data_IF_540392334186
#
_entry.id   IF_540392334186
#
_cell.length_a   1.000
_cell.length_b   1.000
_cell.length_c   1.000
_cell.angle_alpha   90.00
_cell.angle_beta   90.00
_cell.angle_gamma   90.00
#
_symmetry.space_group_name_H-M   'P 1'
#
loop_
_entity.id
_entity.type
_entity.pdbx_description
1 polymer ?
#
# COMPACT_ATOMS: atom_id res chain seq x y z
N UNK A 1 16.31 7.93 -22.04
CA UNK A 1 15.82 7.32 -23.26
C UNK A 1 14.20 7.89 -23.16
N UNK A 2 13.76 8.70 -23.98
CA UNK A 2 12.76 9.03 -23.99
C UNK A 2 11.24 7.80 -24.26
N UNK A 3 10.28 7.88 -23.76
CA UNK A 3 9.16 6.70 -24.44
C UNK A 3 8.69 7.15 -25.34
N UNK A 4 8.49 6.28 -26.43
CA UNK A 4 7.74 6.70 -27.81
C UNK A 4 5.87 6.99 -27.19
N UNK A 5 5.23 8.21 -28.19
CA UNK A 5 3.71 8.32 -27.62
C UNK A 5 3.25 7.13 -27.67
N UNK A 6 3.16 5.98 -28.55
CA UNK A 6 2.28 5.02 -28.61
C UNK A 6 2.30 4.03 -27.45
N UNK A 7 3.83 4.13 -27.17
CA UNK A 7 3.96 3.16 -25.61
C UNK A 7 3.51 3.94 -24.38
N UNK A 8 4.15 5.47 -24.39
CA UNK A 8 3.26 6.12 -23.02
C UNK A 8 1.89 5.58 -23.09
N UNK A 9 1.10 5.98 -23.94
CA UNK A 9 -0.50 5.90 -24.02
C UNK A 9 -0.48 4.53 -23.87
N UNK A 10 -0.49 3.45 -23.97
CA UNK A 10 -0.73 1.70 -23.80
C UNK A 10 -0.10 1.61 -22.42
N UNK A 11 0.73 2.33 -22.13
CA UNK A 11 1.01 2.15 -20.60
C UNK A 11 0.31 2.64 -19.46
N UNK A 12 -0.22 3.79 -19.80
CA UNK A 12 -1.22 4.47 -19.14
C UNK A 12 -2.33 4.11 -19.09
N UNK A 13 -3.14 3.11 -20.05
CA UNK A 13 -4.08 2.04 -20.19
C UNK A 13 -3.70 1.42 -19.56
N UNK A 14 -3.19 0.58 -19.82
CA UNK A 14 -2.91 -0.49 -18.63
C UNK A 14 -2.92 -0.50 -17.45
N UNK A 15 -1.98 0.60 -17.08
CA UNK A 15 -2.01 0.72 -15.16
C UNK A 15 -3.91 1.46 -14.89
N UNK A 16 -4.42 2.21 -16.06
CA UNK A 16 -5.51 2.24 -15.46
C UNK A 16 -6.35 1.03 -15.37
N UNK A 17 -6.22 -0.02 -15.92
CA UNK A 17 -7.38 -1.16 -16.25
C UNK A 17 -6.70 -1.69 -15.35
N UNK A 18 -5.27 -1.96 -14.86
CA UNK A 18 -4.98 -2.89 -13.38
C UNK A 18 -6.01 -1.91 -11.85
N UNK A 19 -5.78 -0.22 -11.75
CA UNK A 19 -6.30 0.08 -10.89
C UNK A 19 -7.59 -0.19 -10.83
N UNK A 20 -8.73 0.05 -12.36
CA UNK A 20 -9.89 -0.13 -12.42
C UNK A 20 -10.22 -1.87 -12.13
N UNK A 21 -9.29 -3.01 -12.38
CA UNK A 21 -9.71 -4.14 -12.01
C UNK A 21 -9.26 -4.43 -10.93
N UNK A 22 -8.47 -3.90 -9.78
CA UNK A 22 -7.71 -4.62 -8.87
C UNK A 22 -8.97 -3.99 -7.73
N UNK A 23 -9.40 -2.75 -7.79
CA UNK A 23 -10.40 -1.74 -7.01
C UNK A 23 -11.75 -2.93 -7.02
N UNK A 24 -12.16 -3.08 -8.29
CA UNK A 24 -13.09 -3.69 -8.17
C UNK A 24 -13.54 -5.11 -7.95
N UNK A 25 -12.20 -5.76 -7.76
CA UNK A 25 -12.00 -6.92 -7.16
C UNK A 25 -12.31 -6.83 -5.78
N UNK A 26 -11.56 -6.21 -5.21
CA UNK A 26 -10.85 -5.66 -4.20
C UNK A 26 -12.61 -5.19 -2.86
N UNK A 27 -13.59 -4.25 -3.86
CA UNK A 27 -14.61 -4.35 -3.73
C UNK A 27 -15.33 -5.09 -3.03
N UNK A 28 -15.73 -6.01 -4.50
CA UNK A 28 -16.43 -6.99 -4.62
C UNK A 28 -16.32 -7.88 -3.48
N UNK A 29 -15.08 -8.46 -3.07
CA UNK A 29 -14.53 -9.62 -1.77
C UNK A 29 -14.29 -8.98 -0.77
N UNK A 30 -14.40 -7.85 -0.79
CA UNK A 30 -14.08 -7.09 0.70
C UNK A 30 -14.83 -6.23 0.90
N UNK A 31 -14.92 -4.84 0.26
CA UNK A 31 -16.09 -3.74 0.66
C UNK A 31 -14.91 -2.28 0.03
N UNK A 32 -15.35 -1.24 0.46
CA UNK A 32 -15.11 0.19 0.10
C UNK A 32 -13.29 0.08 0.32
N UNK A 33 -12.66 -0.22 1.65
CA UNK A 33 -11.44 -0.41 2.36
C UNK A 33 -10.40 -0.33 0.83
N UNK A 34 -10.08 -1.30 0.19
CA UNK A 34 -9.29 -1.54 -0.45
C UNK A 34 -9.66 -0.32 -1.53
N UNK A 35 -10.73 -0.09 -2.24
CA UNK A 35 -10.84 1.12 -3.34
C UNK A 35 -10.09 2.28 -2.68
N UNK A 36 -10.20 2.40 -1.87
CA UNK A 36 -9.96 3.61 -1.31
C UNK A 36 -8.26 3.81 -1.11
N UNK A 37 -7.83 2.72 -0.84
CA UNK A 37 -6.03 2.57 -0.16
C UNK A 37 -5.63 2.52 -1.30
N UNK A 38 -5.74 1.05 -2.34
CA UNK A 38 -5.09 0.50 -4.10
C UNK A 38 -5.64 1.84 -4.83
N UNK A 39 -7.25 1.65 -5.05
CA UNK A 39 -7.86 2.59 -6.10
C UNK A 39 -7.34 4.29 -5.61
N UNK A 40 -7.19 4.50 -4.33
CA UNK A 40 -7.22 5.76 -4.19
C UNK A 40 -5.26 6.38 -4.49
N UNK A 41 -4.66 5.29 -4.07
CA UNK A 41 -2.98 5.19 -3.94
C UNK A 41 -2.91 4.81 -5.76
N UNK A 42 -3.39 4.33 -6.31
CA UNK A 42 -3.33 4.12 -7.48
C UNK A 42 -3.96 5.24 -8.18
N UNK A 43 -4.40 5.93 -7.97
CA UNK A 43 -4.64 7.04 -9.14
C UNK A 43 -3.94 8.02 -8.90
N UNK A 44 -3.70 8.07 -7.90
CA UNK A 44 -2.24 9.76 -7.01
C UNK A 44 -1.35 8.85 -8.00
N UNK A 45 -0.70 7.68 -7.83
CA UNK A 45 0.38 7.13 -8.61
C UNK A 45 0.81 6.90 -9.94
N UNK A 46 -0.50 7.11 -10.86
CA UNK A 46 -0.76 6.89 -11.65
C UNK A 46 -0.46 8.57 -12.31
N UNK A 47 -1.17 9.71 -11.63
CA UNK A 47 -1.03 10.91 -12.14
C UNK A 47 0.38 11.36 -11.73
N UNK A 48 1.19 11.23 -10.62
CA UNK A 48 2.66 11.38 -10.69
C UNK A 48 3.73 10.40 -11.70
N UNK A 49 3.34 9.48 -11.88
CA UNK A 49 4.22 8.73 -12.58
C UNK A 49 3.71 9.02 -14.21
N UNK A 50 2.54 9.38 -14.80
CA UNK A 50 2.21 10.12 -15.60
C UNK A 50 3.20 11.53 -16.13
N UNK A 51 3.17 12.44 -15.20
CA UNK A 51 3.58 13.72 -15.25
C UNK A 51 5.35 13.22 -15.37
N UNK A 52 6.19 12.33 -14.64
CA UNK A 52 7.56 12.59 -13.96
C UNK A 52 8.51 11.56 -14.69
N UNK A 53 7.78 10.28 -14.95
CA UNK A 53 8.32 9.03 -15.28
C UNK A 53 8.05 8.27 -16.36
N UNK A 54 6.93 8.94 -17.19
CA UNK A 54 6.74 8.17 -18.56
C UNK A 54 6.80 8.64 -19.23
N UNK A 55 7.35 10.04 -19.31
CA UNK A 55 8.13 10.79 -20.64
C UNK A 55 9.81 10.63 -20.72
N UNK A 56 10.29 10.36 -19.18
CA UNK A 56 11.49 10.46 -19.31
C UNK A 56 11.52 9.68 -18.14
N UNK A 57 12.22 8.28 -18.26
CA UNK A 57 12.16 7.32 -17.26
C UNK A 57 13.75 8.00 -16.45
N UNK A 58 13.82 8.15 -14.96
CA UNK A 58 14.12 8.53 -13.90
C UNK A 58 15.46 7.40 -14.10
N UNK A 59 16.68 7.72 -13.73
CA UNK A 59 17.84 6.85 -13.73
C UNK A 59 17.53 5.03 -12.82
N UNK A 60 17.82 4.55 -13.07
CA UNK A 60 17.81 3.51 -11.92
C UNK A 60 18.84 4.18 -10.58
N UNK A 61 19.95 4.84 -10.52
CA UNK A 61 21.11 5.02 -9.64
C UNK A 61 19.88 5.90 -8.70
N UNK A 62 19.05 6.40 -9.01
CA UNK A 62 18.25 7.22 -8.66
C UNK A 62 16.95 6.83 -7.68
N UNK A 63 16.05 6.21 -8.51
CA UNK A 63 14.79 5.37 -7.81
C UNK A 63 14.83 3.91 -7.09
N UNK A 64 16.22 3.66 -8.08
CA UNK A 64 16.25 1.91 -7.04
C UNK A 64 16.60 1.86 -5.60
N UNK A 65 17.61 2.59 -5.51
CA UNK A 65 18.08 2.58 -4.22
C UNK A 65 17.29 3.23 -2.70
N UNK A 66 15.96 3.93 -3.29
CA UNK A 66 14.79 4.54 -2.95
C UNK A 66 13.60 3.33 -2.71
N UNK A 67 13.51 2.76 -3.87
CA UNK A 67 12.53 1.77 -3.93
C UNK A 67 13.14 0.37 -3.33
N UNK A 68 13.66 -0.29 -3.22
CA UNK A 68 14.37 -1.26 -2.59
C UNK A 68 14.55 -0.82 -0.83
N UNK A 69 14.67 0.29 -0.35
CA UNK A 69 14.40 0.86 0.85
C UNK A 69 13.37 0.81 1.37
N UNK A 70 12.58 1.14 0.39
CA UNK A 70 11.12 1.33 0.92
C UNK A 70 10.32 -0.05 0.83
N UNK A 71 10.58 -1.34 0.03
CA UNK A 71 10.33 -2.62 0.11
C UNK A 71 10.75 -3.21 1.57
N UNK A 72 12.04 -2.99 1.70
CA UNK A 72 12.82 -3.68 2.58
C UNK A 72 11.98 -3.20 4.01
N UNK A 73 12.20 -1.86 4.22
CA UNK A 73 11.28 -1.09 5.55
C UNK A 73 9.62 -2.06 5.76
N UNK A 74 8.97 -2.05 4.58
CA UNK A 74 7.68 -2.54 4.22
C UNK A 74 7.88 -3.93 4.90
N UNK A 75 8.66 -4.90 4.67
CA UNK A 75 8.56 -6.30 4.66
C UNK A 75 8.68 -6.31 5.83
N UNK A 76 9.94 -5.32 6.93
CA UNK A 76 9.54 -5.20 8.11
C UNK A 76 8.55 -5.13 8.80
N UNK A 77 7.83 -3.93 8.19
CA UNK A 77 6.36 -3.73 8.64
C UNK A 77 5.10 -4.37 8.91
N UNK A 78 5.66 -5.71 7.72
CA UNK A 78 4.71 -6.35 7.34
C UNK A 78 4.63 -7.60 8.72
N UNK A 79 5.87 -7.71 9.16
CA UNK A 79 5.87 -8.68 10.22
C UNK A 79 5.49 -8.60 11.81
N UNK A 80 5.47 -7.05 11.68
CA UNK A 80 4.95 -6.52 13.04
C UNK A 80 3.44 -6.83 12.92
N UNK A 81 2.63 -6.44 11.71
CA UNK A 81 1.32 -6.49 11.26
C UNK A 81 0.68 -7.96 11.30
N UNK A 82 1.39 -8.70 10.81
CA UNK A 82 1.37 -10.14 10.86
C UNK A 82 1.24 -10.68 12.73
N UNK A 83 2.63 -10.34 13.32
CA UNK A 83 2.59 -10.87 14.21
C UNK A 83 1.62 -9.89 15.35
N UNK A 84 1.08 -8.57 14.96
CA UNK A 84 0.20 -8.31 15.88
C UNK A 84 -1.29 -8.49 15.56
N UNK A 85 -1.75 -9.62 14.39
CA UNK A 85 -2.90 -9.45 13.67
C UNK A 85 -3.60 -8.38 12.83
N UNK A 86 -2.68 -7.73 12.17
CA UNK A 86 -3.51 -6.46 11.53
C UNK A 86 -4.42 -6.82 10.67
N UNK A 87 -4.63 -8.31 9.77
CA UNK A 87 -5.93 -8.51 9.05
C UNK A 87 -7.12 -8.58 9.62
N UNK A 88 -7.03 -9.41 11.14
CA UNK A 88 -8.26 -9.49 11.85
C UNK A 88 -8.71 -8.28 12.50
N UNK A 89 -7.68 -7.56 12.99
CA UNK A 89 -7.94 -6.42 13.41
C UNK A 89 -8.31 -4.90 12.81
N UNK A 90 -7.88 -5.03 10.88
CA UNK A 90 -9.02 -3.97 10.05
C UNK A 90 -10.49 -4.75 10.00
N UNK A 91 -10.47 -5.82 10.10
CA UNK A 91 -11.79 -6.77 9.89
C UNK A 91 -12.46 -5.96 10.80
N UNK A 92 -12.05 -5.82 11.76
CA UNK A 92 -13.03 -5.62 13.13
C UNK A 92 -13.22 -4.06 12.96
N UNK A 93 -12.06 -3.33 12.81
CA UNK A 93 -12.34 -1.59 12.15
C UNK A 93 -13.59 -1.53 11.12
N UNK A 94 -13.64 -2.27 10.28
CA UNK A 94 -14.59 -1.32 9.12
C UNK A 94 -15.43 -2.87 8.83
N UNK A 95 -15.29 -3.68 9.36
CA UNK A 95 -16.60 -4.65 9.25
C UNK A 95 -16.63 -5.45 8.11
N UNK A 96 -15.47 -5.95 7.74
CA UNK A 96 -14.90 -6.39 6.33
C UNK A 96 -14.53 -7.91 6.34
N UNK A 97 -14.50 -8.65 5.39
CA UNK A 97 -14.38 -9.93 5.20
C UNK A 97 -12.71 -10.05 5.18
N UNK A 98 -11.76 -9.36 6.03
CA UNK A 98 -10.19 -9.37 5.79
C UNK A 98 -9.49 -10.05 6.48
N UNK A 99 -9.22 -11.61 6.22
CA UNK A 99 -8.67 -12.83 6.73
C UNK A 99 -6.95 -12.80 7.06
N UNK A 100 -6.41 -13.29 8.26
CA UNK A 100 -4.80 -12.80 8.44
C UNK A 100 -4.37 -13.94 7.06
N UNK A 101 -5.51 -15.03 6.74
CA UNK A 101 -4.60 -15.80 5.69
C UNK A 101 -4.73 -14.92 4.04
N UNK A 102 -6.10 -13.76 4.24
CA UNK A 102 -5.94 -12.91 2.91
C UNK A 102 -4.80 -12.01 3.33
N UNK A 103 -3.89 -11.04 4.48
CA UNK A 103 -3.27 -10.64 4.83
C UNK A 103 -2.19 -11.20 4.26
N UNK A 104 -1.73 -12.59 4.78
CA UNK A 104 -0.20 -12.52 4.32
C UNK A 104 0.19 -13.46 2.39
N UNK A 105 -1.22 -14.07 2.07
CA UNK A 105 -1.33 -14.11 0.71
C UNK A 105 -0.94 -12.87 -0.31
N UNK A 106 -1.74 -11.55 0.02
CA UNK A 106 -1.39 -10.46 -0.51
C UNK A 106 -0.67 -9.73 -0.42
N UNK A 107 -0.01 -9.27 0.77
CA UNK A 107 0.86 -8.01 1.22
C UNK A 107 2.46 -9.03 1.59
N UNK A 108 2.29 -10.65 1.92
CA UNK A 108 3.55 -10.90 2.48
C UNK A 108 3.96 -12.19 1.23
N UNK A 109 3.56 -12.11 0.46
CA UNK A 109 4.14 -12.93 -0.90
C UNK A 109 3.61 -12.45 -2.20
N UNK A 110 2.27 -12.30 -2.62
CA UNK A 110 2.18 -11.26 -4.20
C UNK A 110 2.71 -10.05 -4.01
N UNK A 111 2.59 -9.26 -2.61
CA UNK A 111 3.19 -7.98 -2.59
C UNK A 111 5.00 -8.14 -3.00
N UNK A 112 5.88 -8.58 -2.42
CA UNK A 112 7.07 -8.93 -3.10
C UNK A 112 7.52 -9.44 -3.63
N UNK A 113 6.73 -10.56 -4.44
CA UNK A 113 6.92 -10.60 -6.06
C UNK A 113 6.77 -9.35 -6.49
N UNK A 114 5.97 -8.53 -6.55
CA UNK A 114 5.32 -7.60 -7.73
C UNK A 114 6.47 -6.35 -7.12
N UNK A 115 7.42 -6.51 -5.90
CA UNK A 115 7.86 -5.92 -5.91
C UNK A 115 9.59 -5.93 -6.19
N UNK A 116 9.90 -7.39 -6.42
CA UNK A 116 11.21 -8.10 -7.00
C UNK A 116 10.71 -7.83 -8.45
N UNK A 117 9.81 -7.82 -8.83
CA UNK A 117 9.61 -7.61 -10.73
C UNK A 117 9.82 -6.37 -11.11
N UNK A 118 9.20 -5.22 -10.20
CA UNK A 118 9.24 -4.19 -10.15
C UNK A 118 10.48 -3.17 -10.02
N UNK A 119 11.72 -3.66 -8.98
CA UNK A 119 13.19 -3.88 -8.99
C UNK A 119 13.61 -3.82 -10.48
N UNK A 120 13.96 -5.04 -10.87
CA UNK A 120 14.48 -5.33 -11.80
C UNK A 120 13.14 -4.63 -13.09
N UNK A 121 12.19 -4.44 -13.32
CA UNK A 121 11.71 -3.43 -14.44
C UNK A 121 12.02 -1.88 -14.12
N UNK A 122 12.60 -1.46 -13.11
CA UNK A 122 12.99 -0.26 -12.59
C UNK A 122 14.54 -0.19 -13.51
N UNK A 123 15.54 -1.08 -13.16
CA UNK A 123 16.77 -1.35 -13.58
C UNK A 123 16.91 -1.31 -14.84
N UNK A 124 16.39 -2.04 -15.58
CA UNK A 124 16.07 -2.13 -17.34
C UNK A 124 14.90 -0.51 -17.85
N UNK A 125 14.52 0.26 -16.76
CA UNK A 125 13.98 0.92 -17.35
C UNK A 125 12.27 0.98 -17.82
N UNK A 126 12.06 -0.30 -17.70
CA UNK A 126 10.65 -0.61 -18.29
C UNK A 126 9.41 0.40 -17.39
N UNK A 127 8.84 1.14 -18.45
CA UNK A 127 7.90 2.25 -18.02
C UNK A 127 6.36 1.78 -17.08
N UNK A 128 6.00 0.36 -17.16
CA UNK A 128 5.13 0.36 -15.77
C UNK A 128 5.65 -0.11 -14.74
N UNK A 129 6.87 0.00 -14.67
CA UNK A 129 7.71 -0.15 -13.28
C UNK A 129 7.54 0.56 -12.91
N UNK A 130 8.00 2.43 -13.27
CA UNK A 130 7.84 3.08 -12.44
C UNK A 130 6.30 3.49 -12.15
N UNK A 131 5.45 2.93 -12.47
CA UNK A 131 3.83 3.21 -12.12
C UNK A 131 3.89 2.23 -10.71
N UNK A 132 4.24 0.99 -10.93
CA UNK A 132 4.28 0.67 -9.55
C UNK A 132 5.12 1.10 -8.37
N UNK A 133 6.39 1.76 -9.04
CA UNK A 133 7.21 1.94 -7.73
C UNK A 133 6.37 3.05 -7.30
N UNK A 134 5.91 4.23 -7.95
CA UNK A 134 4.43 5.64 -7.49
C UNK A 134 3.73 5.27 -6.74
N UNK A 135 3.14 3.87 -6.78
CA UNK A 135 2.03 3.42 -6.24
C UNK A 135 2.71 2.96 -4.65
N UNK A 136 3.58 2.23 -4.89
CA UNK A 136 4.43 2.16 -3.73
C UNK A 136 4.51 2.98 -2.71
N UNK A 137 5.27 4.08 -3.25
CA UNK A 137 5.93 5.21 -2.64
C UNK A 137 4.61 6.02 -1.64
N UNK A 138 3.67 6.18 -2.45
CA UNK A 138 2.37 6.61 -1.99
C UNK A 138 1.22 5.87 -1.18
N UNK A 139 1.23 4.62 -1.55
CA UNK A 139 0.22 3.49 -0.83
C UNK A 139 0.93 3.12 0.70
N UNK A 140 1.36 1.71 0.33
CA UNK A 140 2.46 1.16 0.82
C UNK A 140 3.33 1.74 1.71
N UNK A 141 4.41 2.55 0.96
CA UNK A 141 4.95 3.06 1.68
C UNK A 141 4.72 4.88 2.37
N UNK A 142 4.03 5.76 2.08
CA UNK A 142 3.95 6.49 2.86
C UNK A 142 2.11 6.44 3.45
N UNK A 143 1.55 5.95 2.92
CA UNK A 143 -0.02 5.92 3.50
C UNK A 143 0.06 4.86 4.90
N UNK A 144 1.30 4.64 5.67
CA UNK A 144 1.15 3.70 6.98
C UNK A 144 1.08 4.81 7.55
N UNK A 145 1.08 6.19 7.35
CA UNK A 145 0.73 7.31 8.68
C UNK A 145 -0.87 6.83 9.31
N UNK A 146 -1.84 6.02 8.32
CA UNK A 146 -3.21 5.54 9.02
C UNK A 146 -2.98 4.46 10.19
N UNK A 147 -1.40 4.07 10.61
CA UNK A 147 -1.67 3.10 11.62
C UNK A 147 -1.41 4.00 13.17
N UNK A 148 -1.47 5.33 12.59
CA UNK A 148 -1.32 6.53 14.06
C UNK A 148 -2.97 6.72 13.82
N UNK A 149 -3.87 6.73 12.98
CA UNK A 149 -5.11 7.24 13.57
C UNK A 149 -6.20 6.25 13.70
N UNK A 150 -5.65 4.68 13.09
CA UNK A 150 -6.76 3.62 13.71
C UNK A 150 -6.94 3.25 14.74
N UNK A 151 -6.14 3.53 15.99
CA UNK A 151 -6.45 3.38 17.62
C UNK A 151 -7.20 4.66 17.66
N UNK A 152 -7.49 5.89 17.09
CA UNK A 152 -8.59 6.69 17.06
C UNK A 152 -10.12 6.31 16.68
N UNK A 153 -10.28 5.21 16.08
CA UNK A 153 -11.05 4.51 15.40
C UNK A 153 -12.46 3.79 15.99
N UNK A 154 -13.15 4.32 16.17
CA UNK A 154 -14.63 3.62 16.49
C UNK A 154 -14.34 2.21 15.92
N UNK A 155 -13.90 0.89 16.51
CA UNK A 155 -14.67 -0.02 15.81
C UNK A 155 -15.81 -0.66 15.71
N UNK A 156 -16.32 -0.94 14.28
CA UNK A 156 -17.06 -1.44 13.62
C UNK A 156 -18.11 -2.57 14.46
N UNK A 157 -16.96 -3.30 14.98
CA UNK A 157 -17.43 -4.83 15.93
C UNK A 157 -17.28 -4.84 17.21
N UNK A 158 -18.40 -4.87 18.05
CA UNK A 158 -17.55 -4.76 19.25
C UNK A 158 -16.92 -3.65 19.85
N UNK A 159 -17.10 -2.52 19.97
CA UNK A 159 -16.13 -1.44 19.94
C UNK A 159 -15.64 -1.55 21.51
N UNK A 160 -16.48 -2.06 23.03
CA UNK A 160 -16.69 -1.72 23.96
C UNK A 160 -15.70 -3.22 24.43
N UNK A 161 -15.85 -4.14 23.46
CA UNK A 161 -15.20 -5.51 24.22
C UNK A 161 -13.71 -5.17 24.38
N UNK A 162 -12.49 -5.11 24.97
CA UNK A 162 -11.50 -5.14 24.90
C UNK A 162 -10.82 -7.06 24.54
N UNK A 163 -11.24 -8.00 24.34
CA UNK A 163 -11.05 -9.11 24.00
C UNK A 163 -11.67 -8.98 22.89
N UNK A 164 -10.37 -10.50 22.52
CA UNK A 164 -10.37 -11.17 21.18
C UNK A 164 -11.80 -11.57 20.82
N UNK A 165 -12.38 -11.46 19.16
CA UNK A 165 -13.92 -11.86 18.65
C UNK A 165 -13.31 -12.39 17.62
N UNK A 166 -14.68 -13.89 17.34
CA UNK A 166 -14.39 -14.38 16.29
C UNK A 166 -16.01 -14.52 15.70
N UNK A 167 -16.27 -13.83 14.38
CA UNK A 167 -17.69 -14.05 14.18
C UNK A 167 -17.64 -14.35 12.22
N UNK A 168 -18.36 -14.50 11.72
CA UNK A 168 -18.84 -14.80 10.21
C UNK A 168 -19.34 -13.06 9.83
N UNK A 169 -18.31 -12.82 8.85
CA UNK A 169 -18.64 -11.36 8.35
C UNK A 169 -18.64 -11.67 6.42
N UNK A 170 -20.04 -11.35 5.90
CA UNK A 170 -20.21 -11.61 4.69
C UNK A 170 -19.83 -12.81 4.42
N UNK A 171 -20.32 -14.19 4.85
CA UNK A 171 -19.85 -15.14 5.19
C UNK A 171 -18.49 -16.11 4.74
N UNK A 172 -17.65 -15.37 5.50
CA UNK A 172 -16.48 -15.72 5.94
C UNK A 172 -16.33 -15.72 7.15
N UNK A 173 -15.70 -16.37 7.87
CA UNK A 173 -14.96 -16.67 9.28
C UNK A 173 -14.06 -15.96 9.83
N UNK A 174 -14.28 -14.86 10.58
CA UNK A 174 -12.95 -13.97 11.14
C UNK A 174 -12.73 -14.60 12.43
N UNK A 175 -11.36 -15.26 12.54
CA UNK A 175 -11.08 -15.55 13.75
C UNK A 175 -10.21 -14.43 14.70
N UNK A 176 -10.09 -14.52 15.96
CA UNK A 176 -9.47 -13.75 16.78
C UNK A 176 -9.11 -12.50 16.50
N UNK A 177 -10.07 -11.42 16.21
CA UNK A 177 -10.36 -10.44 15.70
C UNK A 177 -9.81 -9.30 16.94
N UNK A 178 -8.38 -9.00 17.13
CA UNK A 178 -8.24 -7.85 18.30
C UNK A 178 -8.97 -6.45 18.45
N UNK A 179 -8.76 -5.81 19.58
CA UNK A 179 -9.35 -4.65 19.57
C UNK A 179 -8.25 -3.69 19.76
N UNK A 180 -7.78 -2.57 19.35
CA UNK A 180 -7.46 -1.58 19.41
C UNK A 180 -7.47 -0.24 19.65
N UNK A 181 -8.60 -0.27 20.11
CA UNK A 181 -9.50 0.84 20.08
C UNK A 181 -9.11 1.90 21.43
N UNK A 182 -8.67 3.31 21.33
CA UNK A 182 -7.77 3.26 22.61
C UNK A 182 -8.97 3.93 23.72
N UNK A 183 -9.94 4.08 23.66
CA UNK A 183 -10.82 4.34 24.74
C UNK A 183 -11.80 3.20 25.26
N UNK A 184 -11.21 1.89 24.79
CA UNK A 184 -11.52 0.19 25.35
C UNK A 184 -10.63 -0.48 25.78
N UNK A 185 -9.50 0.14 25.10
CA UNK A 185 -7.89 -0.67 25.74
C UNK A 185 -7.18 0.05 26.42
N UNK A 186 -7.36 1.45 26.52
CA UNK A 186 -6.53 2.44 27.38
C UNK A 186 -4.72 2.53 26.67
N UNK A 187 -4.96 1.92 25.55
CA UNK A 187 -3.07 1.97 25.05
C UNK A 187 -3.32 2.40 23.33
N UNK A 188 -2.50 3.16 23.02
CA UNK A 188 -2.45 4.00 21.74
C UNK A 188 -1.69 3.07 21.17
N UNK A 189 -1.82 2.22 20.07
CA UNK A 189 -1.32 0.98 19.70
C UNK A 189 -2.65 0.72 18.54
N UNK A 190 -1.89 0.42 17.47
CA UNK A 190 -2.60 -0.77 16.62
C UNK A 190 -1.74 -1.27 16.04
N UNK A 191 -2.04 -2.28 15.26
CA UNK A 191 -1.28 -3.29 14.86
C UNK A 191 -0.33 -2.57 13.83
N UNK A 192 1.04 -3.01 13.64
CA UNK A 192 2.02 -1.77 12.76
C UNK A 192 2.61 -1.09 13.27
N UNK A 193 1.92 -0.22 14.02
CA UNK A 193 2.39 1.08 14.66
C UNK A 193 3.79 1.19 14.84
N UNK A 194 4.98 0.47 15.59
CA UNK A 194 5.37 0.57 16.20
C UNK A 194 6.69 0.76 14.45
N UNK A 195 6.42 0.22 13.68
CA UNK A 195 7.15 0.28 12.51
C UNK A 195 6.73 0.67 11.06
N UNK A 196 5.89 1.33 11.36
CA UNK A 196 4.93 2.33 10.38
C UNK A 196 5.76 3.51 9.67
N UNK A 197 6.65 4.05 10.42
CA UNK A 197 7.59 4.95 9.93
C UNK A 197 8.97 4.36 9.28
N UNK A 198 9.11 3.34 9.13
CA UNK A 198 10.12 2.36 8.09
C UNK A 198 10.10 2.91 7.11
N UNK A 199 8.52 2.22 6.39
CA UNK A 199 8.02 2.20 4.76
C UNK A 199 7.84 4.05 4.74
N UNK A 200 7.53 4.86 5.85
CA UNK A 200 6.95 6.56 5.64
C UNK A 200 8.10 7.32 4.99
N UNK A 201 8.95 6.78 5.68
CA UNK A 201 10.49 8.14 5.33
C UNK A 201 11.13 7.68 4.52
N UNK A 202 11.62 6.20 3.80
CA UNK A 202 11.76 6.35 1.94
C UNK A 202 11.01 6.47 1.11
N UNK A 203 9.64 6.17 1.48
CA UNK A 203 8.32 6.54 0.73
C UNK A 203 8.36 7.71 0.32
N UNK A 204 8.01 8.47 1.65
CA UNK A 204 7.64 10.31 1.74
C UNK A 204 9.14 11.05 1.07
N UNK A 205 10.42 10.33 1.25
CA UNK A 205 11.85 10.77 0.94
C UNK A 205 11.66 10.95 -0.59
N UNK A 206 11.36 9.37 -1.23
CA UNK A 206 11.46 9.34 -2.52
C UNK A 206 10.49 10.07 -3.20
N UNK A 207 9.09 10.20 -2.82
CA UNK A 207 8.25 11.42 -3.76
C UNK A 207 8.61 12.87 -3.98
N UNK A 208 9.62 13.00 -2.74
CA UNK A 208 9.73 14.65 -2.53
C UNK A 208 11.23 14.27 -3.57
N UNK A 209 12.20 13.42 -3.61
CA UNK A 209 13.23 13.33 -4.05
C UNK A 209 13.02 13.26 -5.95
N UNK A 210 11.71 12.22 -6.24
CA UNK A 210 11.49 12.16 -7.85
C UNK A 210 10.83 13.27 -8.27
N UNK A 211 9.62 14.10 -7.71
CA UNK A 211 9.56 15.54 -8.10
C UNK A 211 10.72 16.63 -8.13
N UNK A 212 11.38 16.65 -7.07
CA UNK A 212 12.39 17.39 -7.10
C UNK A 212 13.30 17.36 -8.17
N UNK A 213 13.52 16.08 -8.98
CA UNK A 213 14.06 15.59 -9.95
C UNK A 213 13.88 15.78 -11.41
N UNK A 214 12.17 15.78 -11.43
CA UNK A 214 11.21 15.99 -12.49
C UNK A 214 11.28 17.80 -12.70
N UNK A 215 11.69 18.26 -11.84
CA UNK A 215 11.34 19.48 -11.77
C UNK A 215 12.97 20.20 -12.17
N UNK A 216 13.84 19.94 -11.93
CA UNK A 216 15.37 20.01 -12.37
C UNK A 216 15.84 20.14 -14.03
N UNK A 217 15.48 18.87 -13.86
CA UNK A 217 15.44 18.28 -15.12
C UNK A 217 14.17 18.39 -16.50
N UNK A 218 13.04 19.62 -16.46
CA UNK A 218 12.50 20.36 -17.26
C UNK A 218 13.10 21.19 -18.52
N UNK A 219 14.52 21.10 -18.66
CA UNK A 219 14.96 21.43 -20.10
C UNK A 219 14.53 21.36 -21.21
#
# INVERSE_FOLDING_TARGET
>A
METTTLKKNLSAIVAMIFIVTVSSIGYIKIGWPPVIIVGGSGLIGWIFWYFTYLKRSVDPKVILPLFVLTVVSLQIHMIEEYLTGFGPAVSRLFGIPWTEKGFVVVFTLIGPMMYMLTALGLFFRFPLAGFIAWFIFIGPGFAEFTHFIFPLLEPSIQPNNPERVSQIINGVMLSDMPNYYLKTTGEYYFSGLYTAVLPMLPGGYAIFKLVKHHIENRS
#
